data_IF_146414410130
#
_entry.id   IF_146414410130
#
_cell.length_a   1.000
_cell.length_b   1.000
_cell.length_c   1.000
_cell.angle_alpha   90.00
_cell.angle_beta   90.00
_cell.angle_gamma   90.00
#
_symmetry.space_group_name_H-M   'P 1'
#
loop_
_entity.id
_entity.type
_entity.pdbx_description
1 polymer ?
#
# COMPACT_ATOMS: atom_id res chain seq x y z
N UNK A 1 -4.60 -12.08 4.70
CA UNK A 1 -3.08 -12.38 5.86
C UNK A 1 -2.32 -11.23 5.22
N UNK A 2 -1.71 -10.55 6.30
CA UNK A 2 -1.24 -9.51 6.39
C UNK A 2 0.56 -9.90 6.82
N UNK A 3 1.70 -9.16 5.92
CA UNK A 3 2.36 -9.72 6.27
C UNK A 3 3.73 -8.67 6.87
N UNK A 4 4.68 -8.80 7.37
CA UNK A 4 5.49 -7.64 8.41
C UNK A 4 7.05 -7.94 7.84
N UNK A 5 7.99 -7.01 7.32
CA UNK A 5 9.47 -7.42 7.41
C UNK A 5 10.08 -6.67 8.23
N UNK A 6 10.93 -6.77 9.15
CA UNK A 6 12.14 -6.56 9.77
C UNK A 6 13.19 -7.09 9.39
N UNK A 7 14.56 -6.81 9.44
CA UNK A 7 15.78 -6.77 8.76
C UNK A 7 16.29 -7.86 8.90
N UNK A 8 15.58 -9.20 10.08
CA UNK A 8 16.25 -10.25 10.52
C UNK A 8 15.28 -11.31 10.74
N UNK A 9 13.89 -11.13 10.82
CA UNK A 9 12.70 -11.90 10.90
C UNK A 9 11.20 -11.87 10.32
N UNK A 10 10.68 -12.31 9.14
CA UNK A 10 9.49 -12.17 8.86
C UNK A 10 8.20 -12.59 9.67
N UNK A 11 7.91 -11.28 10.42
CA UNK A 11 6.43 -11.21 11.31
C UNK A 11 5.39 -11.63 10.68
N UNK A 12 4.98 -13.10 10.45
CA UNK A 12 3.77 -12.68 9.77
C UNK A 12 2.60 -12.47 10.89
N UNK A 13 1.63 -11.93 10.50
CA UNK A 13 0.63 -11.09 11.20
C UNK A 13 -0.58 -11.77 10.75
N UNK A 14 -1.44 -12.22 11.43
CA UNK A 14 -2.61 -13.58 11.22
C UNK A 14 -3.73 -12.21 11.69
N UNK A 15 -4.04 -11.23 11.37
CA UNK A 15 -5.07 -10.51 11.81
C UNK A 15 -6.58 -11.24 10.72
N UNK A 16 -7.49 -11.23 11.27
CA UNK A 16 -8.56 -11.86 10.17
C UNK A 16 -9.79 -11.06 10.54
N UNK A 17 -10.04 -9.65 8.98
CA UNK A 17 -11.38 -9.37 9.63
C UNK A 17 -12.49 -10.20 8.87
N UNK A 18 -13.63 -10.41 9.31
CA UNK A 18 -15.27 -10.47 8.65
C UNK A 18 -16.03 -8.99 8.08
N UNK A 19 -16.03 -9.25 7.01
CA UNK A 19 -16.42 -8.08 6.55
C UNK A 19 -17.76 -8.36 5.46
N UNK A 20 -18.78 -7.58 5.20
CA UNK A 20 -19.81 -7.86 4.03
C UNK A 20 -18.71 -7.50 2.80
N UNK A 21 -19.22 -8.98 1.61
CA UNK A 21 -18.49 -8.76 0.33
C UNK A 21 -18.59 -7.47 -0.79
N UNK A 22 -19.56 -6.58 -0.21
CA UNK A 22 -19.27 -4.97 -0.09
C UNK A 22 -18.90 -4.42 -0.25
N UNK A 23 -17.91 -4.62 1.11
CA UNK A 23 -17.04 -3.83 1.89
C UNK A 23 -15.60 -3.33 1.21
N UNK A 24 -15.17 -2.97 0.79
CA UNK A 24 -13.40 -2.44 -0.08
C UNK A 24 -12.49 -3.27 1.42
N UNK A 25 -11.72 -3.52 0.44
CA UNK A 25 -10.22 -4.12 1.66
C UNK A 25 -9.62 -2.65 2.29
N UNK A 26 -9.49 -1.92 1.47
CA UNK A 26 -9.14 -0.48 1.90
C UNK A 26 -9.21 0.28 2.89
N UNK A 27 -10.64 -0.28 2.88
CA UNK A 27 -11.36 0.67 4.18
C UNK A 27 -10.81 0.14 5.39
N UNK A 28 -10.77 -1.34 5.41
CA UNK A 28 -10.31 -1.89 6.45
C UNK A 28 -8.79 -1.80 6.74
N UNK A 29 -7.90 -1.17 6.57
CA UNK A 29 -6.72 -0.76 6.57
C UNK A 29 -6.49 0.12 7.93
N UNK A 30 -6.98 0.72 7.97
CA UNK A 30 -7.19 1.68 9.22
C UNK A 30 -7.42 0.83 10.92
N UNK A 31 -8.73 -0.04 10.14
CA UNK A 31 -9.08 -1.13 11.57
C UNK A 31 -8.09 -2.27 11.57
N UNK A 32 -7.16 -2.60 10.69
CA UNK A 32 -5.86 -3.74 10.91
C UNK A 32 -5.16 -2.75 11.59
N UNK A 33 -4.53 -1.64 11.43
CA UNK A 33 -3.76 -0.49 12.47
C UNK A 33 -4.35 -0.59 13.86
N UNK A 34 -5.29 -0.39 13.80
CA UNK A 34 -5.56 0.09 15.46
C UNK A 34 -5.66 -1.22 15.80
N UNK A 35 -5.93 -2.72 15.42
CA UNK A 35 -5.60 -3.98 16.06
C UNK A 35 -4.40 -3.99 16.16
N UNK A 36 -3.44 -3.59 15.46
CA UNK A 36 -2.08 -4.13 15.47
C UNK A 36 -1.32 -3.29 16.58
N UNK A 37 -1.91 -2.20 16.62
CA UNK A 37 -1.54 -0.54 18.02
C UNK A 37 -1.97 -1.58 19.18
N UNK A 38 -3.44 -1.63 19.03
CA UNK A 38 -4.17 -2.62 20.29
C UNK A 38 -3.19 -3.36 21.07
N UNK A 39 -2.39 -4.24 20.25
CA UNK A 39 -1.57 -5.51 20.86
C UNK A 39 0.38 -5.44 20.57
N UNK A 40 0.55 -3.95 20.72
CA UNK A 40 1.73 -3.42 20.58
C UNK A 40 2.18 -4.50 19.40
N UNK A 41 1.45 -4.14 18.33
CA UNK A 41 2.42 -4.98 17.03
C UNK A 41 1.73 -4.05 15.94
N UNK A 42 2.31 -2.91 16.49
CA UNK A 42 2.39 -1.73 14.96
C UNK A 42 3.48 -1.90 14.05
N UNK A 43 3.16 -2.14 12.79
CA UNK A 43 5.21 -2.51 11.99
C UNK A 43 5.43 -1.25 11.85
N UNK A 44 6.86 -1.53 11.87
CA UNK A 44 7.49 -0.47 11.18
C UNK A 44 7.13 -0.67 9.35
N UNK A 45 7.46 -1.78 8.89
CA UNK A 45 6.49 -2.22 7.71
C UNK A 45 5.83 -2.82 7.33
N UNK A 46 4.56 -2.48 6.69
CA UNK A 46 3.23 -3.14 6.12
C UNK A 46 3.32 -3.72 4.73
N UNK A 47 3.28 -4.72 4.60
CA UNK A 47 3.40 -5.46 3.27
C UNK A 47 1.90 -5.64 2.99
N UNK A 48 1.02 -5.02 1.94
CA UNK A 48 -0.09 -5.51 1.90
C UNK A 48 -0.57 -5.40 0.08
N UNK A 49 -1.95 -6.54 0.03
CA UNK A 49 -2.53 -6.56 -1.22
C UNK A 49 -2.72 -5.52 -2.05
N UNK A 50 -2.26 -4.77 -3.05
CA UNK A 50 -3.01 -3.68 -3.67
C UNK A 50 -4.85 -3.92 -3.73
N UNK A 51 -5.52 -4.58 -3.29
CA UNK A 51 -6.63 -4.48 -2.73
C UNK A 51 -7.03 -2.81 -1.49
N UNK A 52 -5.80 -3.15 -1.00
CA UNK A 52 -5.71 -2.34 0.40
C UNK A 52 -4.98 -1.14 0.49
N UNK A 53 -4.58 -0.71 -1.02
CA UNK A 53 -4.00 0.30 -0.79
C UNK A 53 -5.23 1.54 -1.16
N UNK A 54 -4.89 2.39 -0.75
CA UNK A 54 -5.46 3.89 -1.25
C UNK A 54 -4.84 5.19 -1.11
N UNK A 55 -4.85 6.37 -1.85
CA UNK A 55 -4.22 7.07 -1.49
C UNK A 55 -4.12 7.73 -0.26
N UNK A 56 -5.49 7.67 0.48
CA UNK A 56 -6.15 8.51 2.13
C UNK A 56 -5.13 7.79 2.86
N UNK A 57 -5.30 5.60 2.72
CA UNK A 57 -4.48 5.14 3.17
C UNK A 57 -3.09 5.26 3.84
N UNK A 58 -2.48 5.60 2.61
CA UNK A 58 -0.79 5.85 2.53
C UNK A 58 -0.95 6.92 3.30
N UNK A 59 -1.49 7.96 3.09
CA UNK A 59 -1.45 9.22 4.40
C UNK A 59 -1.20 9.00 5.71
N UNK A 60 -2.41 8.09 5.95
CA UNK A 60 -3.16 7.74 6.92
C UNK A 60 -1.44 7.12 7.83
N UNK A 61 -1.42 5.45 7.08
CA UNK A 61 -0.36 4.94 7.63
C UNK A 61 0.76 6.02 7.37
N UNK A 62 1.29 6.36 6.81
CA UNK A 62 2.32 7.17 7.12
C UNK A 62 2.53 8.65 8.97
N UNK A 63 1.11 8.81 9.07
CA UNK A 63 1.33 9.70 10.23
C UNK A 63 1.10 9.01 11.50
N UNK A 64 1.22 7.61 11.09
CA UNK A 64 1.17 6.78 12.47
C UNK A 64 2.54 6.28 12.44
N UNK A 65 3.50 6.09 11.34
CA UNK A 65 4.84 5.65 11.38
C UNK A 65 4.93 4.89 10.45
N UNK A 66 3.83 4.26 9.87
CA UNK A 66 3.88 2.46 9.20
C UNK A 66 4.41 2.99 7.53
N UNK A 67 5.45 2.24 7.25
CA UNK A 67 5.76 2.27 5.83
C UNK A 67 4.80 1.21 5.11
N UNK A 68 3.75 1.88 4.42
CA UNK A 68 2.57 0.59 3.52
C UNK A 68 3.93 0.44 2.20
N UNK A 69 3.44 -0.86 2.18
CA UNK A 69 4.41 -1.42 1.18
C UNK A 69 3.32 -2.28 -0.14
N UNK A 70 3.44 -1.94 -1.00
CA UNK A 70 1.87 -2.70 -2.13
C UNK A 70 2.75 -2.84 -3.30
N UNK A 71 2.14 -3.85 -3.71
CA UNK A 71 2.31 -3.92 -5.73
C UNK A 71 1.86 -2.41 -6.09
N UNK A 72 2.31 -2.00 -7.42
CA UNK A 72 1.68 -0.68 -8.25
C UNK A 72 0.90 -1.62 -8.75
N UNK A 73 -0.20 -0.70 -9.13
CA UNK A 73 -1.47 -0.70 -10.10
C UNK A 73 -0.43 -0.51 -11.48
N UNK A 74 -0.55 -1.89 -12.60
CA UNK A 74 -0.26 -1.85 -13.41
C UNK A 74 -1.56 -0.40 -14.10
N UNK A 75 -0.21 0.17 -15.03
CA UNK A 75 -1.17 1.25 -16.08
C UNK A 75 -2.32 0.68 -17.06
N UNK A 76 -3.65 0.59 -16.25
CA UNK A 76 -4.94 0.32 -17.39
C UNK A 76 -5.32 1.50 -18.20
N UNK A 77 -4.57 2.63 -18.11
CA UNK A 77 -5.59 4.22 -19.03
C UNK A 77 -5.62 3.54 -20.89
N UNK A 78 -6.65 4.18 -21.04
CA UNK A 78 -6.72 3.74 -23.04
C UNK A 78 -5.54 4.14 -23.22
N UNK A 79 -5.16 5.01 -22.90
CA UNK A 79 -3.83 5.79 -23.54
C UNK A 79 -2.74 4.99 -23.86
N UNK A 80 -2.35 4.14 -22.55
CA UNK A 80 -1.30 3.21 -22.41
C UNK A 80 -1.82 2.37 -23.49
N UNK A 81 -3.19 1.26 -23.55
CA UNK A 81 -3.78 0.62 -24.41
C UNK A 81 -3.59 1.01 -26.15
N UNK A 82 -3.77 2.19 -26.32
CA UNK A 82 -3.79 2.54 -27.47
C UNK A 82 -2.01 2.86 -28.15
N UNK A 83 -1.39 2.50 -27.14
CA UNK A 83 0.50 3.03 -27.66
C UNK A 83 0.58 4.31 -28.23
N UNK A 84 -0.26 5.29 -27.95
CA UNK A 84 -0.32 6.47 -28.44
C UNK A 84 -0.21 7.51 -27.36
N UNK A 85 0.14 7.88 -26.68
CA UNK A 85 0.32 8.36 -25.26
C UNK A 85 1.33 7.69 -24.54
N UNK A 86 2.13 8.68 -23.61
CA UNK A 86 2.54 8.57 -22.32
C UNK A 86 2.22 8.20 -21.61
N UNK A 87 2.32 6.96 -20.62
CA UNK A 87 2.10 6.29 -19.08
C UNK A 87 3.09 6.36 -18.76
N UNK A 88 3.22 5.88 -17.53
CA UNK A 88 3.66 6.23 -15.90
C UNK A 88 5.13 6.11 -16.41
N UNK A 89 5.08 4.68 -16.89
CA UNK A 89 6.95 4.09 -17.52
C UNK A 89 7.38 4.72 -18.71
N UNK A 90 6.76 5.73 -18.92
CA UNK A 90 7.75 6.69 -19.96
C UNK A 90 7.92 7.76 -19.03
N UNK A 91 8.04 8.06 -17.50
CA UNK A 91 8.31 8.93 -17.02
C UNK A 91 9.14 8.74 -16.07
N UNK A 92 10.80 9.14 -16.24
CA UNK A 92 11.52 8.69 -14.88
C UNK A 92 11.71 9.76 -13.90
N UNK A 93 11.34 10.28 -12.70
CA UNK A 93 11.32 11.10 -11.48
C UNK A 93 12.79 11.09 -10.86
N UNK A 94 13.35 12.13 -11.32
CA UNK A 94 14.66 12.51 -10.82
C UNK A 94 14.17 13.21 -9.22
N UNK A 95 14.55 12.27 -8.55
CA UNK A 95 14.29 13.20 -6.97
C UNK A 95 15.10 13.81 -6.52
N UNK A 96 16.35 13.81 -6.70
CA UNK A 96 17.50 14.75 -6.57
C UNK A 96 17.75 16.21 -7.03
N UNK A 97 17.13 15.92 -8.02
CA UNK A 97 17.19 18.07 -9.31
C UNK A 97 15.33 17.84 -9.22
N UNK A 98 14.61 16.97 -8.51
CA UNK A 98 13.35 17.50 -8.82
C UNK A 98 12.65 17.62 -9.99
N UNK A 99 13.11 16.30 -11.07
CA UNK A 99 12.37 16.86 -12.36
C UNK A 99 12.14 15.35 -12.93
N UNK A 100 10.84 15.38 -13.65
CA UNK A 100 10.35 14.25 -14.57
C UNK A 100 11.11 14.43 -16.04
N UNK A 101 11.60 13.36 -16.58
CA UNK A 101 12.57 13.29 -18.00
C UNK A 101 11.80 11.96 -18.73
#
# INVERSE_FOLDING_TARGET
>A
MTETCEEDTLHVITNVETTAATTADSTMLPHIHAHFAARDLLPQEHIVDMGYLSTDQLLAARAQGVALICPLRADCSWQTRAGAGYGIADFMIDWEHQQAM
#
